data_IF_694952475009
#
_entry.id   IF_694952475009
#
_cell.length_a   1.000
_cell.length_b   1.000
_cell.length_c   1.000
_cell.angle_alpha   90.00
_cell.angle_beta   90.00
_cell.angle_gamma   90.00
#
_symmetry.space_group_name_H-M   'P 1'
#
loop_
_entity.id
_entity.type
_entity.pdbx_description
1 polymer ?
#
# COMPACT_ATOMS: atom_id res chain seq x y z
N UNK A 1 -15.14 -23.24 9.14
CA UNK A 1 -15.66 -21.71 8.62
C UNK A 1 -15.03 -21.26 7.50
N UNK A 2 -15.73 -20.69 6.04
CA UNK A 2 -15.36 -20.12 4.81
C UNK A 2 -14.69 -18.89 5.20
N UNK A 3 -13.34 -18.96 4.54
CA UNK A 3 -12.57 -17.36 4.46
C UNK A 3 -12.70 -16.79 3.34
N UNK A 4 -14.19 -16.06 3.19
CA UNK A 4 -14.18 -15.59 2.17
C UNK A 4 -13.20 -14.65 0.87
N UNK A 5 -11.95 -14.27 2.14
CA UNK A 5 -10.90 -13.55 1.36
C UNK A 5 -9.74 -14.87 0.58
N UNK A 6 -9.96 -15.97 0.63
CA UNK A 6 -9.33 -17.15 0.25
C UNK A 6 -10.15 -17.37 -1.27
N UNK A 7 -11.44 -17.28 -0.88
CA UNK A 7 -12.67 -17.74 -2.07
C UNK A 7 -12.66 -16.89 -2.99
N UNK A 8 -12.51 -15.31 -2.65
CA UNK A 8 -12.77 -14.28 -3.55
C UNK A 8 -11.63 -12.89 -2.95
N UNK A 9 -10.84 -13.50 -3.29
CA UNK A 9 -9.62 -12.16 -2.97
C UNK A 9 -9.48 -10.98 -3.66
N UNK A 10 -10.23 -11.42 -5.02
CA UNK A 10 -10.38 -10.26 -5.64
C UNK A 10 -12.31 -9.48 -5.50
N UNK A 11 -11.88 -8.48 -5.11
CA UNK A 11 -13.61 -7.98 -5.05
C UNK A 11 -14.13 -6.57 -6.02
N UNK A 12 -13.02 -6.02 -6.87
CA UNK A 12 -13.49 -5.29 -8.20
C UNK A 12 -12.84 -5.68 -9.29
N UNK A 13 -13.75 -4.88 -10.39
CA UNK A 13 -13.91 -5.74 -12.06
C UNK A 13 -12.50 -5.22 -12.19
N UNK A 14 -11.81 -5.16 -13.27
CA UNK A 14 -10.41 -4.70 -13.80
C UNK A 14 -11.07 -3.89 -14.65
N UNK A 15 -12.28 -3.45 -15.17
CA UNK A 15 -12.57 -2.64 -15.62
C UNK A 15 -13.24 -1.05 -15.18
N UNK A 16 -13.47 -1.72 -13.96
CA UNK A 16 -14.14 -0.49 -12.99
C UNK A 16 -13.25 0.24 -12.18
N UNK A 17 -13.79 1.44 -11.76
CA UNK A 17 -12.77 1.95 -10.49
C UNK A 17 -13.06 1.22 -9.30
N UNK A 18 -11.75 1.09 -8.78
CA UNK A 18 -11.70 0.08 -7.34
C UNK A 18 -12.51 1.04 -6.25
N UNK A 19 -13.91 -0.32 -5.94
CA UNK A 19 -14.53 1.23 -4.76
C UNK A 19 -14.62 -0.19 -3.44
N UNK A 20 -13.84 -1.47 -3.39
CA UNK A 20 -13.93 -1.99 -2.29
C UNK A 20 -12.02 -2.85 -1.86
N UNK A 21 -12.26 -3.02 -0.60
CA UNK A 21 -10.91 -4.18 -0.25
C UNK A 21 -11.01 -4.68 0.86
N UNK A 22 -10.54 -5.63 0.84
CA UNK A 22 -10.43 -6.65 2.31
C UNK A 22 -9.67 -6.16 2.90
N UNK A 23 -9.85 -5.32 3.98
CA UNK A 23 -9.39 -5.24 5.33
C UNK A 23 -8.06 -5.62 5.62
N UNK A 24 -7.09 -5.30 5.99
CA UNK A 24 -5.82 -6.46 6.82
C UNK A 24 -5.47 -5.55 8.11
N UNK A 25 -5.04 -6.59 8.89
CA UNK A 25 -4.75 -6.24 9.81
C UNK A 25 -3.19 -5.59 10.34
N UNK A 26 -2.54 -4.67 11.28
CA UNK A 26 -1.12 -4.53 11.42
C UNK A 26 -0.16 -5.44 11.00
N UNK A 27 -0.21 -6.66 10.90
CA UNK A 27 0.42 -7.81 10.64
C UNK A 27 0.56 -7.98 8.78
N UNK A 28 -0.78 -7.35 8.61
CA UNK A 28 -1.32 -7.82 7.00
C UNK A 28 -2.16 -9.02 6.82
N UNK A 29 -2.66 -9.60 7.63
CA UNK A 29 -3.81 -10.67 7.79
C UNK A 29 -5.04 -10.04 7.38
N UNK A 30 -5.85 -10.89 6.75
CA UNK A 30 -6.82 -10.43 6.33
C UNK A 30 -8.00 -10.32 7.88
N UNK A 31 -8.66 -9.69 7.68
CA UNK A 31 -9.28 -9.65 8.87
C UNK A 31 -10.93 -10.12 8.58
N UNK A 32 -11.42 -10.40 7.28
CA UNK A 32 -12.88 -10.93 6.63
C UNK A 32 -13.77 -9.47 6.69
N UNK A 33 -13.16 -8.33 7.17
CA UNK A 33 -14.04 -7.33 6.60
C UNK A 33 -13.66 -6.87 5.34
N UNK A 34 -14.90 -6.14 4.57
CA UNK A 34 -14.78 -5.04 3.63
C UNK A 34 -14.93 -4.08 3.76
N UNK A 35 -14.22 -3.25 3.31
CA UNK A 35 -14.13 -1.42 3.44
C UNK A 35 -14.53 -1.23 2.22
N UNK A 36 -15.85 -0.41 1.88
CA UNK A 36 -16.01 0.68 0.75
C UNK A 36 -15.31 1.75 0.56
N UNK A 37 -14.24 1.81 0.69
CA UNK A 37 -13.58 2.44 0.01
C UNK A 37 -12.07 1.82 -1.11
N UNK A 38 -11.20 2.77 -2.01
CA UNK A 38 -10.37 2.14 -2.43
C UNK A 38 -8.96 2.15 -1.56
N UNK A 39 -8.73 0.89 -2.15
CA UNK A 39 -7.02 0.73 -0.62
C UNK A 39 -6.23 1.72 -1.10
N UNK A 40 -5.46 2.72 -0.09
CA UNK A 40 -4.55 3.58 -0.02
C UNK A 40 -3.26 2.50 -0.34
N UNK A 41 -2.36 3.04 -1.09
CA UNK A 41 -1.31 2.33 -1.80
C UNK A 41 0.18 2.34 -0.41
N UNK A 42 0.01 1.43 0.37
CA UNK A 42 0.45 0.97 1.18
C UNK A 42 1.65 -0.23 1.18
N UNK A 43 3.43 0.43 0.88
CA UNK A 43 4.16 -1.02 0.80
C UNK A 43 4.48 -1.22 1.74
N UNK A 44 4.65 -2.22 3.06
CA UNK A 44 5.58 -2.96 3.77
C UNK A 44 6.53 -3.41 3.39
N UNK A 45 7.58 -2.44 3.59
CA UNK A 45 9.04 -2.64 2.80
C UNK A 45 8.83 -4.21 3.92
N UNK A 46 9.56 -5.59 3.51
CA UNK A 46 9.37 -6.73 4.00
C UNK A 46 11.03 -6.59 4.46
N UNK A 47 11.36 -5.82 5.31
CA UNK A 47 12.39 -6.01 6.45
C UNK A 47 12.08 -7.04 7.02
N UNK A 48 12.66 -8.56 7.04
CA UNK A 48 12.17 -9.27 8.08
C UNK A 48 12.43 -9.46 9.26
N UNK A 49 11.65 -9.35 9.91
CA UNK A 49 12.00 -9.31 11.53
C UNK A 49 12.30 -10.29 11.91
N UNK A 50 14.04 -10.16 12.78
CA UNK A 50 14.69 -11.69 12.90
C UNK A 50 13.87 -12.45 14.27
N UNK A 51 14.06 -13.46 13.26
CA UNK A 51 12.78 -14.56 14.64
C UNK A 51 13.33 -14.75 15.54
N UNK A 52 14.38 -14.64 16.27
CA UNK A 52 15.80 -14.30 17.34
C UNK A 52 15.40 -12.69 18.30
N UNK A 53 14.74 -12.60 18.74
CA UNK A 53 15.57 -10.92 19.78
C UNK A 53 16.16 -11.86 21.36
N UNK A 54 17.44 -12.25 21.52
CA UNK A 54 18.00 -12.48 22.68
C UNK A 54 18.30 -10.98 23.41
N UNK A 55 17.76 -10.37 24.41
CA UNK A 55 18.67 -9.62 25.42
C UNK A 55 19.07 -8.66 25.29
N UNK A 56 19.64 -7.94 24.15
CA UNK A 56 20.44 -7.25 23.39
C UNK A 56 19.83 -6.16 22.98
N UNK A 57 20.49 -4.84 23.09
CA UNK A 57 19.92 -3.43 22.38
C UNK A 57 19.61 -3.28 20.89
N UNK A 58 18.51 -2.57 20.86
CA UNK A 58 17.64 -3.04 19.32
C UNK A 58 18.69 -2.33 18.00
N UNK A 59 19.01 -2.97 17.09
CA UNK A 59 20.12 -3.11 16.38
C UNK A 59 19.18 -2.12 15.33
N UNK A 60 20.17 -0.93 14.59
CA UNK A 60 19.32 0.05 14.16
C UNK A 60 18.78 -0.77 12.43
N UNK A 61 18.27 0.01 11.49
CA UNK A 61 17.96 -1.04 10.68
C UNK A 61 19.13 -0.46 9.44
N UNK A 62 19.35 -1.26 8.98
CA UNK A 62 20.47 -1.07 7.80
C UNK A 62 19.87 -0.41 6.89
N UNK A 63 20.06 0.71 6.26
CA UNK A 63 20.23 1.44 5.49
C UNK A 63 20.62 0.40 3.76
N UNK A 64 19.84 0.08 3.26
CA UNK A 64 20.06 -1.02 1.74
C UNK A 64 20.30 0.24 0.85
N UNK A 65 21.85 0.44 0.72
CA UNK A 65 22.41 1.53 -0.73
C UNK A 65 22.34 0.59 -1.86
N UNK A 66 21.82 1.67 -2.77
CA UNK A 66 21.32 0.83 -4.01
C UNK A 66 22.76 1.18 -5.00
N UNK A 67 23.86 1.34 -4.30
CA UNK A 67 25.40 0.88 -4.88
C UNK A 67 25.58 2.40 -5.81
N UNK A 68 24.68 3.37 -6.00
CA UNK A 68 24.61 4.57 -6.55
C UNK A 68 25.60 6.03 -4.90
N UNK A 69 25.17 5.50 -4.32
CA UNK A 69 25.53 6.05 -2.80
C UNK A 69 24.42 7.68 -3.16
N UNK A 70 23.24 7.46 -3.57
CA UNK A 70 22.04 8.64 -3.95
C UNK A 70 21.15 8.04 -2.40
N UNK A 71 21.62 7.10 -1.82
CA UNK A 71 20.52 6.29 -0.70
C UNK A 71 21.21 6.97 0.80
N UNK A 72 20.69 8.06 1.03
CA UNK A 72 20.63 8.51 2.56
C UNK A 72 19.66 7.91 3.44
N UNK A 73 19.30 7.65 4.69
CA UNK A 73 18.42 7.50 5.72
C UNK A 73 17.03 8.64 5.26
N UNK A 74 17.18 9.77 4.58
CA UNK A 74 15.93 10.52 4.10
C UNK A 74 15.88 10.06 2.58
N UNK A 75 16.51 9.32 2.11
CA UNK A 75 16.09 9.07 0.65
C UNK A 75 15.48 7.45 0.51
N UNK A 76 15.35 6.66 1.67
CA UNK A 76 13.77 6.24 1.51
C UNK A 76 13.01 6.64 1.06
N UNK A 77 12.50 6.73 -0.33
CA UNK A 77 11.60 7.13 -0.72
C UNK A 77 10.32 6.59 -0.43
N UNK A 78 9.21 8.10 -0.46
CA UNK A 78 8.03 7.91 0.20
C UNK A 78 6.95 7.48 -1.22
N UNK A 79 7.55 6.63 -1.62
CA UNK A 79 6.82 6.14 -2.98
C UNK A 79 5.19 6.00 -2.86
N UNK A 80 4.78 5.48 -1.63
CA UNK A 80 3.56 5.48 -1.15
C UNK A 80 2.50 7.03 -1.30
N UNK A 81 3.09 7.98 -0.97
CA UNK A 81 2.60 9.55 -0.94
C UNK A 81 2.96 9.84 -2.36
N UNK A 82 4.10 9.43 -3.16
CA UNK A 82 3.82 10.25 -4.53
C UNK A 82 2.33 9.40 -5.36
N UNK A 83 2.52 7.92 -5.06
CA UNK A 83 1.56 7.17 -5.56
C UNK A 83 -0.13 7.44 -5.10
N UNK A 84 -0.51 7.53 -3.65
CA UNK A 84 -1.10 8.06 -3.17
C UNK A 84 -1.82 9.74 -4.15
N UNK A 85 -0.98 10.38 -4.33
CA UNK A 85 -1.05 11.80 -4.81
C UNK A 85 -1.72 12.03 -5.56
N UNK A 86 -0.89 10.94 -6.94
CA UNK A 86 -1.83 11.13 -8.18
C UNK A 86 -2.93 10.30 -8.43
N UNK A 87 -3.06 9.06 -7.51
CA UNK A 87 -4.54 8.65 -7.31
C UNK A 87 -5.55 9.31 -7.03
N UNK A 88 -4.97 10.36 -6.49
CA UNK A 88 -6.09 11.93 -5.50
C UNK A 88 -6.36 12.67 -6.90
N UNK A 89 -5.17 13.16 -7.60
CA UNK A 89 -5.48 13.96 -8.74
C UNK A 89 -6.38 12.83 -10.12
N UNK A 90 -5.81 11.63 -10.13
CA UNK A 90 -6.40 11.07 -11.13
C UNK A 90 -8.60 11.29 -10.79
N UNK A 91 -8.64 10.93 -9.33
CA UNK A 91 -9.92 10.74 -8.92
C UNK A 91 -10.71 12.15 -9.12
N UNK A 92 -10.03 13.21 -8.85
CA UNK A 92 -10.37 14.64 -9.14
C UNK A 92 -10.39 14.82 -10.41
N UNK A 93 -9.45 14.11 -11.48
CA UNK A 93 -9.77 14.26 -12.98
C UNK A 93 -11.25 13.46 -13.37
N UNK A 94 -11.50 12.38 -12.80
CA UNK A 94 -12.69 11.30 -13.33
C UNK A 94 -14.14 12.49 -12.63
N UNK A 95 -14.12 13.34 -11.74
CA UNK A 95 -15.18 13.50 -11.10
C UNK A 95 -15.60 14.79 -11.85
N UNK A 96 -14.57 15.05 -12.84
CA UNK A 96 -15.57 16.25 -13.67
C UNK A 96 -16.20 15.80 -15.04
N UNK A 97 -17.60 16.51 -14.65
CA UNK A 97 -18.93 15.82 -15.46
C UNK A 97 -19.02 16.10 -16.78
N UNK A 98 -17.54 17.29 -17.21
CA UNK A 98 -17.68 17.47 -18.88
C UNK A 98 -16.12 17.32 -19.55
N UNK A 99 -16.38 16.22 -20.41
CA UNK A 99 -15.62 15.77 -20.93
C UNK A 99 -14.25 17.05 -21.53
N UNK A 100 -14.95 18.28 -22.28
CA UNK A 100 -14.01 19.10 -22.41
C UNK A 100 -13.23 19.64 -21.38
N UNK A 101 -13.64 19.85 -20.33
CA UNK A 101 -12.68 20.11 -18.99
C UNK A 101 -11.94 19.32 -18.24
N UNK A 102 -11.59 17.97 -19.50
CA UNK A 102 -10.09 17.50 -19.06
C UNK A 102 -9.18 18.26 -19.75
N UNK A 103 -7.68 18.27 -18.70
CA UNK A 103 -6.43 19.23 -18.99
C UNK A 103 -5.74 18.20 -18.71
#
# INVERSE_FOLDING_TARGET
MSNLFFEKPILNSPYAYPSRHWELDDQGQPTQAIIDTRRRAEFITPIPKPRKRKGGAEQASLAFDEGKGLSSEQQLYDYTAIINAVRMEVDKWRALPNPNDWR
#
